data_IF_855706318398
#
_entry.id   IF_855706318398
#
_cell.length_a   1.000
_cell.length_b   1.000
_cell.length_c   1.000
_cell.angle_alpha   90.00
_cell.angle_beta   90.00
_cell.angle_gamma   90.00
#
_symmetry.space_group_name_H-M   'P 1'
#
loop_
_entity.id
_entity.type
_entity.pdbx_description
1 polymer ?
#
# COMPACT_ATOMS: atom_id res chain seq x y z
N UNK A 1 -30.06 -33.58 1.79
CA UNK A 1 -31.26 -32.09 1.57
C UNK A 1 -29.96 -31.23 2.14
N UNK A 2 -29.25 -30.16 1.56
CA UNK A 2 -28.71 -29.17 2.00
C UNK A 2 -29.50 -27.86 2.04
N UNK A 3 -29.93 -27.19 3.47
CA UNK A 3 -30.81 -26.22 3.99
C UNK A 3 -30.53 -25.49 2.88
N UNK A 4 -30.95 -24.43 2.56
CA UNK A 4 -31.01 -23.28 2.11
C UNK A 4 -30.90 -21.98 3.39
N UNK A 5 -29.93 -21.45 2.50
CA UNK A 5 -29.25 -20.02 4.03
C UNK A 5 -30.71 -18.74 3.70
N UNK A 6 -31.11 -19.36 5.31
CA UNK A 6 -32.14 -18.22 5.31
C UNK A 6 -31.90 -17.00 5.73
N UNK A 7 -32.90 -15.82 4.90
CA UNK A 7 -32.67 -14.56 4.56
C UNK A 7 -32.57 -13.69 6.59
N UNK A 8 -33.44 -14.14 6.83
CA UNK A 8 -33.84 -13.43 8.21
C UNK A 8 -32.62 -14.03 9.06
N UNK A 9 -31.68 -15.05 9.06
CA UNK A 9 -30.99 -15.41 10.00
C UNK A 9 -29.25 -14.79 9.66
N UNK A 10 -29.19 -14.23 7.63
CA UNK A 10 -28.09 -13.68 7.60
C UNK A 10 -28.52 -12.25 7.85
N UNK A 11 -29.63 -11.42 7.97
CA UNK A 11 -29.76 -9.89 8.64
C UNK A 11 -29.26 -9.85 9.95
N UNK A 12 -30.00 -10.58 10.43
CA UNK A 12 -29.48 -10.75 12.43
C UNK A 12 -28.35 -10.97 12.08
N UNK A 13 -27.32 -11.83 11.80
CA UNK A 13 -26.23 -12.14 11.89
C UNK A 13 -25.41 -10.89 11.21
N UNK A 14 -25.50 -10.23 10.38
CA UNK A 14 -24.81 -9.05 9.41
C UNK A 14 -24.91 -7.69 10.27
N UNK A 15 -25.96 -7.82 11.13
CA UNK A 15 -25.96 -6.55 11.98
C UNK A 15 -25.54 -6.34 13.31
N UNK A 16 -24.85 -7.99 13.86
CA UNK A 16 -24.20 -8.37 15.11
C UNK A 16 -22.79 -8.06 14.24
N UNK A 17 -22.29 -7.85 13.08
CA UNK A 17 -21.21 -8.06 12.56
C UNK A 17 -20.69 -6.62 12.77
N UNK A 18 -22.01 -5.82 12.12
CA UNK A 18 -22.04 -4.37 12.00
C UNK A 18 -21.58 -3.49 12.89
N UNK A 19 -22.52 -4.21 14.54
CA UNK A 19 -21.90 -3.43 15.78
C UNK A 19 -20.44 -3.82 16.11
N UNK A 20 -19.81 -4.96 15.28
CA UNK A 20 -18.60 -5.69 15.73
C UNK A 20 -17.47 -4.77 15.31
N UNK A 21 -18.32 -3.75 13.89
CA UNK A 21 -17.35 -3.19 13.45
C UNK A 21 -16.34 -3.89 12.10
N UNK A 22 -16.68 -5.27 11.86
CA UNK A 22 -16.22 -5.81 10.44
C UNK A 22 -16.93 -5.37 9.29
N UNK A 23 -15.99 -5.50 8.48
CA UNK A 23 -16.32 -4.74 6.75
C UNK A 23 -16.62 -5.42 6.13
N UNK A 24 -17.86 -4.92 5.47
CA UNK A 24 -18.26 -5.68 4.01
C UNK A 24 -17.84 -6.63 3.77
N UNK A 25 -17.10 -6.53 3.02
CA UNK A 25 -16.53 -7.91 2.71
C UNK A 25 -15.96 -9.20 3.60
N UNK A 26 -15.90 -9.10 4.39
CA UNK A 26 -15.78 -10.30 5.59
C UNK A 26 -16.89 -10.63 6.05
N UNK A 27 -17.71 -9.81 6.55
CA UNK A 27 -19.35 -10.38 7.31
C UNK A 27 -19.72 -11.91 6.02
N UNK A 28 -19.90 -12.14 4.67
CA UNK A 28 -20.23 -13.28 4.38
C UNK A 28 -19.28 -14.24 4.53
N UNK A 29 -17.94 -14.26 4.60
CA UNK A 29 -17.31 -15.51 5.42
C UNK A 29 -17.67 -15.51 6.96
N UNK A 30 -17.36 -15.01 7.65
CA UNK A 30 -18.27 -14.78 9.15
C UNK A 30 -19.79 -15.08 9.04
N UNK A 31 -20.51 -14.75 8.33
CA UNK A 31 -22.01 -15.56 8.37
C UNK A 31 -22.47 -16.97 7.32
N UNK A 32 -21.22 -16.91 6.86
CA UNK A 32 -21.52 -18.51 6.50
C UNK A 32 -20.73 -19.80 7.37
N UNK A 33 -20.20 -19.14 8.20
CA UNK A 33 -19.21 -19.95 8.99
C UNK A 33 -20.43 -20.09 10.70
N UNK A 34 -20.68 -19.10 10.59
CA UNK A 34 -22.22 -19.27 11.99
C UNK A 34 -22.87 -20.28 11.24
N UNK A 35 -23.54 -20.04 9.95
CA UNK A 35 -24.75 -21.00 8.95
C UNK A 35 -24.25 -22.06 9.42
N UNK A 36 -23.19 -22.91 8.70
CA UNK A 36 -22.37 -24.30 9.12
C UNK A 36 -22.27 -24.88 10.50
N UNK A 37 -21.91 -23.76 11.25
CA UNK A 37 -22.11 -24.32 12.75
C UNK A 37 -23.42 -24.33 13.43
N UNK A 38 -24.24 -23.63 12.87
CA UNK A 38 -25.58 -23.58 13.72
C UNK A 38 -26.37 -24.50 13.04
N UNK A 39 -26.43 -25.37 11.41
CA UNK A 39 -26.94 -26.54 11.02
C UNK A 39 -26.35 -27.58 11.48
N UNK A 40 -24.76 -27.53 11.73
CA UNK A 40 -24.20 -28.99 12.04
C UNK A 40 -23.49 -29.24 10.80
N UNK A 41 -23.28 -28.72 9.88
CA UNK A 41 -22.64 -29.27 8.56
C UNK A 41 -20.97 -29.63 8.35
N UNK A 42 -21.28 -30.26 8.43
CA UNK A 42 -19.51 -30.63 7.92
C UNK A 42 -19.05 -30.22 6.10
N UNK A 43 -18.35 -29.90 6.51
CA UNK A 43 -17.84 -29.42 4.67
C UNK A 43 -17.22 -28.18 3.98
N UNK A 44 -17.23 -27.85 3.09
CA UNK A 44 -16.34 -26.67 2.57
C UNK A 44 -17.36 -25.85 2.97
N UNK A 45 -16.55 -24.71 3.24
CA UNK A 45 -16.83 -23.40 3.35
C UNK A 45 -17.70 -22.78 2.30
N UNK A 46 -16.73 -22.81 0.85
CA UNK A 46 -17.00 -22.42 -0.16
C UNK A 46 -17.32 -23.14 -1.15
N UNK A 47 -18.73 -24.11 -0.32
CA UNK A 47 -19.14 -24.83 -1.39
C UNK A 47 -20.53 -23.90 -1.97
N UNK A 48 -20.48 -23.91 -3.31
CA UNK A 48 -21.50 -23.17 -3.85
C UNK A 48 -22.84 -23.41 -3.35
N UNK A 49 -23.24 -24.81 -2.90
CA UNK A 49 -24.56 -24.72 -2.57
C UNK A 49 -24.98 -23.63 -1.08
N UNK A 50 -24.06 -23.21 -0.36
CA UNK A 50 -24.05 -22.36 0.58
C UNK A 50 -23.51 -21.02 0.51
N UNK A 51 -22.56 -20.96 -0.38
CA UNK A 51 -21.94 -19.62 -0.47
C UNK A 51 -22.77 -18.87 -1.68
N UNK A 52 -23.36 -19.72 -2.81
CA UNK A 52 -24.10 -18.44 -3.73
C UNK A 52 -25.46 -18.53 -3.13
N UNK A 53 -26.24 -18.95 -2.51
CA UNK A 53 -27.16 -18.29 -2.01
C UNK A 53 -27.61 -17.29 -0.82
N UNK A 54 -26.17 -17.09 -0.71
CA UNK A 54 -25.52 -16.16 0.84
C UNK A 54 -25.28 -14.90 0.05
N UNK A 55 -24.34 -14.87 -1.21
CA UNK A 55 -24.17 -14.04 -1.67
C UNK A 55 -25.07 -12.72 -2.90
N UNK A 56 -25.90 -14.33 -3.30
CA UNK A 56 -27.50 -13.21 -3.78
C UNK A 56 -28.18 -12.52 -2.57
N UNK A 57 -27.98 -12.67 -1.06
CA UNK A 57 -28.32 -12.37 -0.05
C UNK A 57 -27.94 -10.76 -0.02
N UNK A 58 -26.50 -11.01 0.12
CA UNK A 58 -25.81 -10.16 0.21
C UNK A 58 -25.75 -8.67 -0.68
N UNK A 59 -25.55 -9.46 -2.13
CA UNK A 59 -26.03 -8.43 -2.85
C UNK A 59 -27.36 -7.65 -2.98
N UNK A 60 -28.46 -8.84 -2.90
CA UNK A 60 -29.57 -7.53 -2.35
C UNK A 60 -29.94 -7.00 -1.11
N UNK A 61 -29.08 -6.90 0.16
CA UNK A 61 -28.82 -6.14 1.18
C UNK A 61 -27.89 -4.53 0.76
N UNK A 62 -27.09 -5.25 -0.17
CA UNK A 62 -25.98 -3.86 -0.41
C UNK A 62 -25.94 -4.39 -1.56
N UNK A 63 -26.83 -3.60 -2.85
CA UNK A 63 -26.59 -3.52 -4.04
C UNK A 63 -25.62 -3.12 -4.46
N UNK A 64 -25.25 -1.62 -3.85
CA UNK A 64 -23.53 -1.03 -4.26
C UNK A 64 -22.49 -1.81 -3.64
N UNK A 65 -22.21 -2.33 -2.88
CA UNK A 65 -21.75 -3.13 -1.56
C UNK A 65 -20.45 -4.09 -2.86
N UNK A 66 -19.13 -3.36 -2.77
CA UNK A 66 -17.70 -4.40 -2.92
C UNK A 66 -17.74 -5.50 -2.02
N UNK A 67 -17.76 -6.75 -2.07
CA UNK A 67 -17.15 -7.87 -1.31
C UNK A 67 -16.01 -8.57 -2.24
N UNK A 68 -15.11 -7.76 -2.55
CA UNK A 68 -13.65 -7.79 -2.86
C UNK A 68 -13.06 -7.62 -1.88
N UNK A 69 -12.15 -8.65 -1.72
CA UNK A 69 -10.96 -8.52 -0.67
C UNK A 69 -10.38 -7.38 -0.72
N UNK A 70 -10.00 -6.34 0.32
CA UNK A 70 -9.18 -5.64 -0.25
C UNK A 70 -8.06 -5.63 -0.69
N UNK A 71 -7.28 -4.98 -1.36
CA UNK A 71 -5.76 -4.83 -1.48
C UNK A 71 -5.29 -4.54 -0.13
N UNK A 72 -3.71 -5.16 0.08
CA UNK A 72 -3.24 -5.28 1.30
C UNK A 72 -2.88 -3.66 1.38
N UNK A 73 -2.29 -3.04 0.02
CA UNK A 73 -2.38 -1.96 0.25
C UNK A 73 -2.94 -0.92 -1.27
N UNK A 74 -3.33 -0.15 -1.37
CA UNK A 74 -3.44 0.72 -2.77
C UNK A 74 -2.24 2.00 -2.53
N UNK A 75 -1.62 2.19 -3.14
CA UNK A 75 -0.66 2.81 -4.08
C UNK A 75 -1.18 3.54 -5.59
N UNK A 76 -0.15 4.17 -5.99
CA UNK A 76 -0.24 4.37 -7.58
C UNK A 76 1.24 4.97 -7.75
N UNK A 77 0.97 5.22 -9.39
CA UNK A 77 2.14 5.30 -10.31
C UNK A 77 1.90 6.61 -10.86
N UNK A 78 3.00 7.50 -11.56
CA UNK A 78 2.56 8.33 -12.03
C UNK A 78 2.94 8.23 -13.67
N UNK A 79 1.79 8.41 -14.39
CA UNK A 79 2.40 8.15 -15.59
C UNK A 79 1.92 9.46 -17.07
N UNK A 80 2.46 9.96 -17.24
CA UNK A 80 2.62 11.39 -17.71
C UNK A 80 1.45 12.24 -17.06
N UNK A 81 0.88 12.64 -16.65
CA UNK A 81 -0.30 13.95 -15.72
C UNK A 81 -1.06 13.11 -14.79
N UNK A 82 -1.02 11.29 -14.98
CA UNK A 82 -2.50 11.07 -14.49
C UNK A 82 -1.82 10.15 -13.54
N UNK A 83 -2.52 10.16 -12.34
CA UNK A 83 -1.53 9.21 -11.31
C UNK A 83 -2.52 7.85 -11.39
N UNK A 84 -1.81 6.45 -11.67
CA UNK A 84 -2.98 5.15 -12.35
C UNK A 84 -2.81 4.36 -10.69
N UNK A 85 -4.16 4.13 -10.61
CA UNK A 85 -4.25 3.19 -8.67
C UNK A 85 -3.31 1.96 -9.24
N UNK A 86 -3.07 1.67 -8.01
CA UNK A 86 -1.93 0.28 -7.83
C UNK A 86 -2.31 -0.41 -6.99
N UNK A 87 -2.80 -1.95 -7.01
CA UNK A 87 -3.39 -2.55 -5.75
C UNK A 87 -2.47 -3.39 -6.02
N UNK A 88 -1.63 -3.94 -4.87
CA UNK A 88 -1.01 -5.13 -4.45
C UNK A 88 -2.13 -5.68 -3.24
N UNK A 89 -2.13 -7.08 -4.15
CA UNK A 89 -3.30 -7.91 -3.30
C UNK A 89 -2.77 -8.76 -2.30
N UNK A 90 -3.88 -9.40 -1.63
CA UNK A 90 -3.38 -10.20 -0.96
C UNK A 90 -2.47 -11.85 -1.23
N UNK A 91 -1.70 -12.03 -0.83
CA UNK A 91 -1.35 -13.41 -1.78
C UNK A 91 -0.32 -14.09 -0.72
N UNK A 92 -0.96 -15.68 -0.58
CA UNK A 92 -0.39 -16.32 0.16
C UNK A 92 1.04 -17.53 -0.26
N UNK A 93 1.60 -18.14 0.09
CA UNK A 93 2.90 -18.96 -0.27
C UNK A 93 3.39 -18.28 -1.79
N UNK A 94 4.14 -18.78 -2.63
CA UNK A 94 5.08 -18.66 -3.31
C UNK A 94 4.31 -18.18 -4.74
N UNK A 95 4.13 -16.23 -5.26
CA UNK A 95 3.44 -15.84 -6.03
C UNK A 95 4.06 -15.50 -7.12
N UNK A 96 4.39 -15.81 -8.33
CA UNK A 96 4.68 -14.91 -9.39
C UNK A 96 3.78 -13.29 -9.29
N UNK A 97 4.78 -12.49 -9.56
CA UNK A 97 4.21 -10.80 -9.45
C UNK A 97 4.93 -10.61 -11.10
N UNK A 98 3.77 -9.87 -11.73
CA UNK A 98 4.08 -8.87 -12.75
C UNK A 98 3.81 -7.67 -12.12
N UNK A 99 4.63 -6.64 -12.01
CA UNK A 99 4.27 -5.04 -11.20
C UNK A 99 3.36 -4.66 -12.46
N UNK A 100 3.26 -4.96 -13.71
CA UNK A 100 2.75 -4.04 -14.44
C UNK A 100 1.29 -4.68 -14.57
N UNK A 101 0.98 -5.93 -14.18
CA UNK A 101 -0.79 -6.41 -13.98
C UNK A 101 -1.31 -6.19 -12.63
N UNK A 102 -0.12 -5.25 -11.52
CA UNK A 102 -1.01 -4.58 -10.85
C UNK A 102 -1.73 -2.72 -10.97
N UNK A 103 -1.12 -2.28 -11.90
CA UNK A 103 -1.32 -1.38 -12.49
C UNK A 103 -2.92 -0.91 -12.72
N UNK A 104 -3.83 0.16 -12.64
CA UNK A 104 -5.27 -0.02 -13.23
C UNK A 104 -5.05 0.63 -14.21
N UNK A 105 -4.67 0.32 -15.38
CA UNK A 105 -4.28 0.80 -16.23
C UNK A 105 -4.85 0.27 -17.70
N UNK A 106 -5.68 1.01 -18.97
CA UNK A 106 -6.22 0.14 -20.42
C UNK A 106 -4.62 -0.47 -20.90
N UNK A 107 -4.34 -1.84 -21.39
CA UNK A 107 -3.53 -1.94 -22.07
C UNK A 107 -2.70 -1.18 -22.92
N UNK A 108 -3.51 -0.75 -23.71
CA UNK A 108 -3.41 0.28 -25.13
C UNK A 108 -2.36 1.26 -24.68
N UNK A 109 -3.11 2.18 -23.40
CA UNK A 109 -2.31 3.06 -22.88
C UNK A 109 -0.97 2.86 -22.38
N UNK A 110 -0.73 1.73 -21.98
CA UNK A 110 0.33 1.08 -21.18
C UNK A 110 1.33 1.11 -21.78
N UNK A 111 1.19 0.50 -23.54
CA UNK A 111 1.91 0.11 -24.52
C UNK A 111 2.45 1.14 -25.07
N UNK A 112 1.54 2.06 -25.42
CA UNK A 112 1.71 3.93 -25.40
C UNK A 112 2.73 4.20 -24.70
N UNK A 113 2.72 4.29 -23.23
CA UNK A 113 3.86 4.55 -22.33
C UNK A 113 4.81 4.07 -22.73
N UNK A 114 5.38 2.69 -22.67
CA UNK A 114 6.46 2.12 -22.63
C UNK A 114 7.32 2.06 -24.23
N UNK A 115 6.67 2.54 -25.36
CA UNK A 115 7.17 2.82 -26.79
C UNK A 115 7.32 4.32 -26.97
N UNK A 116 6.72 5.19 -25.88
CA UNK A 116 7.07 6.71 -26.64
C UNK A 116 7.73 7.33 -25.04
N UNK A 117 7.72 6.92 -23.94
CA UNK A 117 8.25 7.45 -22.66
C UNK A 117 8.51 6.14 -21.57
N UNK A 118 9.39 5.91 -22.42
CA UNK A 118 9.85 4.42 -21.39
C UNK A 118 10.50 4.50 -20.10
N UNK A 119 11.19 5.53 -19.43
CA UNK A 119 11.27 6.07 -18.46
C UNK A 119 10.40 5.70 -17.58
N UNK A 120 9.31 6.67 -17.82
CA UNK A 120 8.07 6.57 -16.96
C UNK A 120 7.63 5.38 -16.83
N UNK A 121 7.06 4.17 -17.59
CA UNK A 121 6.84 3.15 -18.02
C UNK A 121 7.75 2.12 -16.66
N UNK A 122 8.87 2.22 -16.81
CA UNK A 122 9.82 1.18 -16.11
C UNK A 122 10.01 2.00 -14.43
N UNK A 123 9.97 3.27 -14.92
CA UNK A 123 9.76 4.01 -12.91
C UNK A 123 8.54 3.59 -12.46
N UNK A 124 7.23 3.66 -13.51
CA UNK A 124 6.03 2.99 -12.76
C UNK A 124 6.11 1.41 -11.94
N UNK A 125 6.51 1.08 -12.72
CA UNK A 125 7.29 -0.95 -13.09
C UNK A 125 7.76 -1.05 -11.35
N UNK A 126 8.88 -0.33 -11.22
CA UNK A 126 9.97 -0.19 -10.23
C UNK A 126 8.64 0.21 -9.19
N UNK A 127 8.48 1.17 -9.00
CA UNK A 127 7.40 1.79 -7.74
C UNK A 127 6.24 0.69 -7.19
N UNK A 128 5.60 -0.02 -8.78
CA UNK A 128 5.46 -1.42 -8.29
C UNK A 128 5.77 -1.94 -6.80
N UNK A 129 6.94 -2.44 -7.54
CA UNK A 129 8.11 -3.28 -7.03
C UNK A 129 8.51 -2.90 -5.31
N UNK A 130 8.35 -1.46 -5.05
CA UNK A 130 8.23 -0.59 -3.86
C UNK A 130 7.19 -0.63 -3.01
N UNK A 131 5.97 -0.58 -4.19
CA UNK A 131 4.72 -0.37 -2.88
C UNK A 131 4.24 -2.30 -2.80
N UNK A 132 5.22 -3.35 -3.49
CA UNK A 132 5.02 -4.76 -2.55
C UNK A 132 6.03 -4.93 -1.74
N UNK A 133 6.85 -4.11 -1.50
CA UNK A 133 7.87 -4.40 -0.94
C UNK A 133 7.77 -3.99 0.78
N UNK A 134 7.27 -2.33 0.42
CA UNK A 134 6.43 -1.87 1.50
C UNK A 134 5.26 -2.44 2.46
N UNK A 135 4.25 -3.00 1.61
CA UNK A 135 3.26 -3.61 2.18
C UNK A 135 3.11 -4.94 2.60
N UNK A 136 3.97 -5.60 2.13
CA UNK A 136 4.39 -6.62 3.04
C UNK A 136 5.33 -6.80 3.95
N UNK A 137 6.38 -5.80 4.23
CA UNK A 137 7.05 -5.91 5.42
C UNK A 137 6.20 -4.96 6.36
N UNK A 138 5.41 -4.22 6.10
CA UNK A 138 4.47 -3.48 7.19
C UNK A 138 3.52 -4.67 8.03
N UNK A 139 2.92 -5.73 6.95
CA UNK A 139 2.22 -6.64 7.49
C UNK A 139 3.32 -7.94 8.23
N UNK A 140 4.31 -7.77 7.88
CA UNK A 140 5.29 -9.24 8.66
C UNK A 140 5.60 -8.32 10.01
N UNK A 141 6.04 -7.29 9.92
CA UNK A 141 6.27 -6.48 10.92
C UNK A 141 4.88 -6.13 12.16
N UNK A 142 3.87 -6.41 12.02
CA UNK A 142 2.69 -5.52 12.11
C UNK A 142 2.72 -6.16 13.41
N UNK A 143 2.92 -7.34 14.01
CA UNK A 143 2.39 -7.87 15.18
C UNK A 143 4.23 -7.68 16.19
N UNK A 144 5.02 -6.74 15.83
CA UNK A 144 6.42 -6.29 17.00
C UNK A 144 5.75 -5.04 17.93
N UNK A 145 6.44 -5.15 18.46
CA UNK A 145 6.41 -4.58 19.94
C UNK A 145 6.98 -2.78 19.80
N UNK A 146 6.56 -2.41 20.39
CA UNK A 146 7.14 -0.78 20.28
C UNK A 146 5.93 0.24 19.21
N UNK A 147 6.68 1.20 18.52
CA UNK A 147 6.24 2.36 17.65
C UNK A 147 6.00 1.60 16.44
N UNK A 148 7.29 0.90 16.25
CA UNK A 148 7.49 0.31 15.09
C UNK A 148 6.19 0.07 13.98
N UNK A 149 5.16 -0.88 14.75
CA UNK A 149 4.12 -1.31 13.20
C UNK A 149 3.20 0.13 13.69
N UNK A 150 2.84 0.59 14.95
CA UNK A 150 1.80 1.68 14.34
C UNK A 150 2.14 3.34 13.75
N UNK A 151 3.44 3.64 13.17
CA UNK A 151 4.59 4.00 12.47
C UNK A 151 4.09 3.87 11.27
N UNK A 152 4.51 2.57 10.79
CA UNK A 152 4.21 1.65 9.49
C UNK A 152 3.14 1.48 8.88
N UNK A 153 1.86 1.53 10.01
CA UNK A 153 0.72 1.52 9.47
C UNK A 153 -0.11 2.84 9.33
N UNK A 154 0.85 4.26 10.00
CA UNK A 154 0.53 5.29 9.51
C UNK A 154 1.25 6.11 8.04
N UNK A 155 2.41 5.43 7.89
CA UNK A 155 3.14 5.53 6.54
C UNK A 155 2.07 5.19 5.56
N UNK A 156 1.70 3.64 5.70
CA UNK A 156 1.09 2.79 4.66
C UNK A 156 -0.88 3.80 4.64
N UNK A 157 -1.19 4.21 5.58
CA UNK A 157 -2.33 5.07 5.75
C UNK A 157 -2.66 6.34 5.01
N UNK A 158 -1.11 7.13 4.88
CA UNK A 158 -0.45 7.85 3.94
C UNK A 158 -0.34 8.12 3.21
N UNK A 159 0.25 6.77 2.44
CA UNK A 159 0.27 6.58 0.88
C UNK A 159 -0.55 6.43 0.42
N UNK A 160 -1.80 5.52 1.15
CA UNK A 160 -2.86 5.60 0.24
C UNK A 160 -4.17 6.90 0.10
N UNK A 161 -3.55 7.54 0.95
CA UNK A 161 -4.72 9.06 0.86
C UNK A 161 -3.88 9.61 -0.44
N UNK A 162 -2.08 9.67 -0.26
CA UNK A 162 -1.76 10.66 -1.10
C UNK A 162 -1.93 9.87 -2.83
N UNK A 163 -2.30 8.51 -2.98
CA UNK A 163 -2.53 8.16 -4.01
C UNK A 163 -4.03 8.24 -4.72
N UNK A 164 -5.14 8.66 -3.21
CA UNK A 164 -6.45 9.19 -3.97
C UNK A 164 -6.52 10.61 -3.83
N UNK A 165 -5.60 11.66 -3.12
CA UNK A 165 -5.65 12.85 -3.35
C UNK A 165 -5.17 13.04 -4.94
N UNK A 166 -4.09 12.53 -5.40
CA UNK A 166 -3.50 12.61 -6.75
C UNK A 166 -4.59 11.80 -8.14
N UNK A 167 -5.19 11.19 -7.65
CA UNK A 167 -6.04 10.62 -8.53
C UNK A 167 -7.65 11.57 -8.67
N UNK A 168 -7.59 12.17 -8.39
CA UNK A 168 -8.73 13.00 -8.18
C UNK A 168 -8.35 14.41 -8.47
N UNK A 169 -9.46 15.52 -8.81
CA UNK A 169 -9.79 16.66 -9.37
C UNK A 169 -9.41 17.76 -8.24
N UNK A 170 -9.32 17.71 -7.19
CA UNK A 170 -9.46 18.62 -6.39
C UNK A 170 -8.34 19.02 -5.32
N UNK A 171 -7.80 19.90 -5.29
CA UNK A 171 -6.74 20.29 -3.73
C UNK A 171 -5.48 19.22 -3.79
N UNK A 172 -5.22 19.20 -4.81
CA UNK A 172 -3.65 18.09 -4.76
C UNK A 172 -2.51 19.02 -4.35
N UNK A 173 -2.58 20.03 -3.69
CA UNK A 173 -1.70 20.76 -2.79
C UNK A 173 -1.73 20.21 -1.68
N UNK A 174 -2.65 19.85 -0.93
CA UNK A 174 -2.81 18.92 0.29
C UNK A 174 -2.20 17.23 0.33
N UNK A 175 -1.75 16.97 -0.96
CA UNK A 175 -0.62 15.90 -1.72
C UNK A 175 0.34 15.53 -0.71
N UNK A 176 1.36 17.17 -0.74
CA UNK A 176 2.82 17.16 -0.11
C UNK A 176 2.65 16.36 1.26
N UNK A 177 1.67 17.36 2.11
CA UNK A 177 1.47 16.88 3.52
C UNK A 177 1.61 15.10 3.26
N UNK A 178 1.15 14.40 2.81
CA UNK A 178 0.94 13.08 3.50
C UNK A 178 1.71 12.38 2.46
N UNK A 179 2.24 13.26 1.70
CA UNK A 179 3.76 12.24 1.16
C UNK A 179 4.90 12.39 2.25
N UNK A 180 5.08 13.32 2.59
CA UNK A 180 6.05 13.97 3.45
C UNK A 180 6.14 13.01 4.23
N UNK A 181 5.26 13.11 5.18
CA UNK A 181 4.61 12.22 6.18
C UNK A 181 4.89 10.68 6.18
N UNK A 182 4.73 9.98 4.72
CA UNK A 182 4.44 8.88 4.34
C UNK A 182 6.24 8.30 4.43
N UNK A 183 7.10 9.34 3.55
CA UNK A 183 8.50 8.93 4.17
C UNK A 183 9.10 9.06 5.39
N UNK A 184 8.47 10.23 6.17
CA UNK A 184 8.98 10.55 7.42
C UNK A 184 8.75 9.17 8.27
N UNK A 185 7.28 8.91 8.64
CA UNK A 185 6.75 7.79 9.36
C UNK A 185 7.55 6.57 9.09
N UNK A 186 7.72 6.16 7.91
CA UNK A 186 8.21 4.80 7.26
C UNK A 186 9.53 5.26 7.69
N UNK A 187 10.83 5.93 7.53
CA UNK A 187 12.17 5.68 8.56
C UNK A 187 11.92 5.95 10.16
N UNK A 188 11.00 7.06 10.82
CA UNK A 188 11.09 6.65 12.14
C UNK A 188 10.80 5.05 12.59
N UNK A 189 9.68 4.64 11.64
CA UNK A 189 9.25 3.22 11.95
C UNK A 189 10.11 2.19 12.19
N UNK A 190 11.37 2.49 11.21
CA UNK A 190 12.38 1.58 10.53
C UNK A 190 13.16 1.95 11.69
N UNK A 191 13.58 3.10 12.22
CA UNK A 191 14.61 3.41 13.29
C UNK A 191 13.82 2.67 14.75
N UNK A 192 12.48 2.04 14.37
CA UNK A 192 11.83 2.36 16.30
C UNK A 192 12.10 0.73 15.54
N UNK A 193 11.85 -0.14 14.61
CA UNK A 193 12.07 -1.78 14.26
C UNK A 193 14.01 -1.98 15.25
N UNK A 194 14.73 -0.94 14.73
CA UNK A 194 16.07 -1.56 15.23
C UNK A 194 16.62 -0.60 16.80
N UNK A 195 15.02 -0.60 17.31
CA UNK A 195 15.22 -0.26 18.82
C UNK A 195 14.97 1.24 19.32
N UNK A 196 15.21 2.01 18.70
CA UNK A 196 15.57 3.08 19.01
C UNK A 196 13.73 3.63 19.81
N UNK A 197 13.47 4.70 20.62
CA UNK A 197 12.52 4.67 21.25
C UNK A 197 12.51 6.57 20.59
N UNK A 198 10.74 6.78 20.82
CA UNK A 198 10.32 7.76 20.30
C UNK A 198 10.95 8.94 20.72
N UNK A 199 11.69 9.08 21.71
CA UNK A 199 12.36 10.19 22.59
C UNK A 199 13.87 10.96 21.85
N UNK A 200 14.27 9.37 20.85
CA UNK A 200 15.41 9.51 20.30
C UNK A 200 15.34 9.69 18.62
N UNK A 201 14.13 9.88 17.72
CA UNK A 201 14.07 9.97 16.40
C UNK A 201 13.05 11.59 16.46
N UNK A 202 12.35 11.61 17.66
CA UNK A 202 11.22 12.70 17.80
C UNK A 202 12.89 14.13 17.60
N UNK A 203 13.70 13.87 18.29
CA UNK A 203 15.03 14.80 18.11
C UNK A 203 15.54 15.18 16.79
N UNK A 204 15.00 14.60 15.71
CA UNK A 204 15.34 14.62 14.35
C UNK A 204 13.96 14.95 13.85
N UNK A 205 13.35 15.20 14.17
CA UNK A 205 12.27 16.36 13.98
C UNK A 205 11.46 15.58 12.63
N UNK A 206 10.66 16.72 11.85
CA UNK A 206 10.66 16.06 10.70
C UNK A 206 12.26 15.85 9.29
N UNK A 207 12.96 15.81 9.47
CA UNK A 207 14.36 16.24 9.01
C UNK A 207 14.56 14.71 8.27
N UNK A 208 14.11 14.49 6.68
CA UNK A 208 13.96 13.59 6.23
C UNK A 208 15.55 13.00 5.97
N UNK A 209 16.87 14.11 5.94
CA UNK A 209 18.32 13.51 5.64
C UNK A 209 18.62 13.19 7.12
N UNK A 210 18.29 13.99 7.82
CA UNK A 210 18.45 13.39 9.50
C UNK A 210 18.41 11.76 9.56
N UNK A 211 17.16 11.69 9.15
CA UNK A 211 16.85 10.75 9.81
C UNK A 211 17.28 9.26 8.92
N UNK A 212 17.62 9.71 7.43
CA UNK A 212 18.19 8.74 6.65
C UNK A 212 19.04 8.53 6.98
N UNK A 213 20.16 9.53 7.45
CA UNK A 213 21.52 9.16 7.69
C UNK A 213 21.33 8.56 8.84
N UNK A 214 20.77 8.60 9.95
CA UNK A 214 20.51 7.95 10.96
C UNK A 214 20.22 6.69 11.13
N UNK A 215 19.02 6.00 10.25
CA UNK A 215 18.69 4.76 9.76
C UNK A 215 20.27 3.79 8.83
N UNK A 216 20.63 4.63 8.22
CA UNK A 216 21.84 3.69 7.71
C UNK A 216 23.19 4.12 8.37
N UNK A 217 23.07 4.65 9.29
CA UNK A 217 23.96 4.30 10.80
C UNK A 217 23.89 2.87 11.09
N UNK A 218 22.41 2.91 11.70
CA UNK A 218 22.10 1.05 11.76
C UNK A 218 22.03 0.27 11.02
N UNK A 219 21.64 0.36 9.97
CA UNK A 219 21.79 -0.78 8.68
C UNK A 219 22.52 0.06 7.31
N UNK A 220 24.11 0.08 7.18
CA UNK A 220 24.18 0.08 5.44
C UNK A 220 23.95 -1.34 4.88
N UNK A 221 23.71 -0.44 3.73
CA UNK A 221 23.40 -1.06 2.24
C UNK A 221 24.37 -0.63 1.24
N UNK A 222 24.33 -1.21 -0.19
CA UNK A 222 24.77 -0.62 -1.22
C UNK A 222 24.11 0.10 -1.94
N UNK A 223 22.75 0.91 -1.33
CA UNK A 223 21.69 1.50 -1.55
C UNK A 223 21.57 2.61 -1.01
N UNK A 224 22.65 3.20 0.36
CA UNK A 224 22.58 3.88 0.75
C UNK A 224 22.75 5.66 0.12
N UNK A 225 23.57 5.68 -0.63
CA UNK A 225 23.73 6.66 -1.79
C UNK A 225 21.65 7.11 -2.80
N UNK A 226 21.22 6.04 -3.11
CA UNK A 226 19.83 6.37 -3.60
C UNK A 226 19.23 6.52 -2.31
N UNK A 227 19.04 5.80 -0.75
CA UNK A 227 18.34 6.67 -0.54
C UNK A 227 18.62 8.33 0.54
N UNK A 228 19.73 8.83 0.08
CA UNK A 228 20.12 9.78 0.54
C UNK A 228 19.65 10.86 -0.71
N UNK A 229 20.03 10.60 -2.34
CA UNK A 229 19.51 11.35 -3.01
C UNK A 229 17.63 11.48 -2.97
N UNK A 230 17.07 10.25 -2.79
CA UNK A 230 16.21 10.38 -2.54
C UNK A 230 15.33 11.52 -1.75
N UNK A 231 15.58 11.37 -0.46
CA UNK A 231 15.31 12.29 0.32
C UNK A 231 15.82 13.63 0.59
N UNK A 232 16.85 13.93 -0.12
CA UNK A 232 17.56 15.07 -0.34
C UNK A 232 16.70 16.50 -1.51
N UNK A 233 15.38 15.61 -2.08
CA UNK A 233 14.48 16.32 -3.01
C UNK A 233 13.52 16.85 -2.14
N UNK A 234 13.11 16.17 -1.17
CA UNK A 234 11.55 16.60 -0.29
C UNK A 234 11.49 18.35 -0.33
N UNK A 235 10.75 18.50 0.03
CA UNK A 235 10.39 20.29 -0.01
C UNK A 235 10.49 20.18 1.48
N UNK A 236 10.95 21.65 2.25
CA UNK A 236 10.94 21.68 3.66
C UNK A 236 9.47 21.74 4.16
N UNK A 237 8.85 20.79 4.57
CA UNK A 237 7.47 20.24 5.08
C UNK A 237 7.13 22.02 6.10
N UNK A 238 7.62 22.01 6.70
CA UNK A 238 7.21 23.17 7.98
C UNK A 238 7.39 24.43 7.37
N UNK A 239 8.49 24.87 6.51
CA UNK A 239 7.86 26.14 5.44
C UNK A 239 6.75 26.03 4.42
N UNK A 240 6.28 24.97 4.47
CA UNK A 240 5.30 25.24 2.83
C UNK A 240 3.95 24.86 3.37
N UNK A 241 3.58 24.65 4.87
CA UNK A 241 2.49 24.10 4.69
C UNK A 241 1.42 25.90 5.07
N UNK A 242 2.02 26.83 4.83
CA UNK A 242 1.11 28.09 4.56
C UNK A 242 1.43 28.84 3.42
N UNK A 243 1.82 28.42 2.21
CA UNK A 243 2.25 28.75 0.91
C UNK A 243 1.88 27.83 -0.24
N UNK A 244 1.71 28.34 -1.11
CA UNK A 244 1.45 27.23 -2.65
C UNK A 244 3.02 26.84 -2.95
N UNK A 245 3.03 25.24 -2.82
CA UNK A 245 4.58 24.80 -3.09
C UNK A 245 5.03 25.15 -4.17
N UNK A 246 4.28 25.47 -5.49
CA UNK A 246 4.53 26.09 -6.66
C UNK A 246 4.88 25.01 -7.68
N UNK A 247 4.64 23.70 -7.35
CA UNK A 247 5.08 22.27 -8.12
C UNK A 247 3.58 22.03 -9.21
N UNK A 248 4.41 21.53 -10.15
CA UNK A 248 3.05 21.28 -11.03
C UNK A 248 2.27 19.46 -10.75
N UNK A 249 0.92 19.43 -10.88
CA UNK A 249 0.42 18.16 -11.16
C UNK A 249 1.76 16.92 -10.73
N UNK A 250 2.10 16.89 -12.37
CA UNK A 250 3.56 15.78 -12.55
C UNK A 250 4.42 16.08 -11.59
N UNK A 251 5.06 16.98 -11.11
CA UNK A 251 6.18 17.03 -9.77
C UNK A 251 5.55 16.44 -8.72
N UNK A 252 4.50 16.75 -8.34
CA UNK A 252 3.92 16.23 -6.77
C UNK A 252 3.37 14.77 -7.35
N UNK A 253 2.90 13.82 -8.67
CA UNK A 253 3.07 12.65 -8.53
C UNK A 253 4.19 12.10 -8.59
N UNK A 254 5.49 12.49 -8.82
CA UNK A 254 6.41 12.08 -9.03
C UNK A 254 7.40 12.09 -7.73
N UNK A 255 6.60 13.15 -7.14
CA UNK A 255 7.26 13.63 -5.35
C UNK A 255 6.58 12.20 -4.38
N UNK A 256 5.23 11.78 -4.77
CA UNK A 256 4.33 10.59 -4.22
C UNK A 256 5.45 9.38 -4.41
N UNK A 257 5.71 9.29 -5.69
CA UNK A 257 6.16 8.07 -6.00
C UNK A 257 8.10 7.77 -5.40
N UNK A 258 8.62 9.14 -5.52
CA UNK A 258 9.84 9.56 -4.20
C UNK A 258 9.41 8.82 -2.98
N UNK A 259 8.35 9.15 -2.37
CA UNK A 259 8.17 8.63 -1.08
C UNK A 259 7.79 7.24 -1.27
N UNK A 260 6.87 6.74 -1.78
CA UNK A 260 7.11 4.91 -1.84
C UNK A 260 8.47 4.56 -1.93
N UNK A 261 9.63 5.01 -2.59
CA UNK A 261 10.80 4.74 -2.34
C UNK A 261 11.49 4.88 -1.24
N UNK A 262 11.40 5.53 -0.82
CA UNK A 262 11.69 6.44 0.77
C UNK A 262 10.86 4.86 1.91
N UNK A 263 9.82 5.11 1.61
CA UNK A 263 9.31 4.19 2.89
C UNK A 263 9.94 2.74 2.32
N UNK A 264 9.56 1.79 0.92
CA UNK A 264 10.10 0.67 0.81
C UNK A 264 11.53 0.75 1.11
N UNK A 265 12.38 1.38 1.09
CA UNK A 265 13.87 1.30 1.23
C UNK A 265 14.65 1.82 2.90
N UNK A 266 13.22 2.05 3.63
CA UNK A 266 13.46 1.58 5.07
C UNK A 266 13.29 0.50 5.39
N UNK A 267 11.98 -0.16 4.58
CA UNK A 267 11.41 -0.65 5.64
C UNK A 267 12.27 -1.96 4.97
N UNK A 268 12.99 -2.33 3.92
CA UNK A 268 14.31 -3.51 3.19
C UNK A 268 15.27 -3.49 4.45
N UNK A 269 15.35 -2.35 4.97
CA UNK A 269 16.64 -2.60 5.80
C UNK A 269 15.66 -3.64 7.50
N UNK A 270 15.12 -3.44 7.50
CA UNK A 270 14.66 -4.37 8.99
C UNK A 270 13.49 -5.05 8.44
N UNK A 271 13.27 -5.68 7.27
CA UNK A 271 12.72 -7.34 6.41
C UNK A 271 13.20 -7.70 5.60
N UNK A 272 12.80 -8.77 5.22
CA UNK A 272 13.31 -9.41 4.59
C UNK A 272 12.67 -9.47 3.29
N UNK A 273 12.07 -8.14 3.00
CA UNK A 273 11.01 -8.13 1.56
C UNK A 273 11.93 -7.24 0.86
N UNK A 274 12.34 -7.69 -0.55
CA UNK A 274 12.47 -6.94 -1.54
C UNK A 274 12.91 -7.28 -2.97
N UNK A 275 11.77 -7.43 -3.27
CA UNK A 275 11.51 -8.01 -4.86
C UNK A 275 12.08 -6.80 -5.64
N UNK A 276 12.11 -5.48 -5.22
CA UNK A 276 13.22 -4.77 -6.21
C UNK A 276 14.21 -5.23 -6.09
N UNK A 277 15.13 -4.92 -5.38
CA UNK A 277 16.07 -5.87 -6.18
C UNK A 277 16.83 -7.27 -6.61
N UNK A 278 15.52 -8.44 -6.64
CA UNK A 278 15.25 -9.11 -7.60
C UNK A 278 14.90 -8.70 -8.56
N UNK A 279 14.02 -7.73 -9.03
CA UNK A 279 13.86 -7.25 -10.54
C UNK A 279 15.06 -6.38 -10.81
N UNK A 280 15.74 -5.86 -10.04
CA UNK A 280 16.90 -5.02 -10.53
C UNK A 280 18.39 -6.40 -10.99
N UNK A 281 18.45 -7.35 -10.76
CA UNK A 281 19.58 -8.52 -10.57
C UNK A 281 18.71 -9.31 -12.06
N UNK A 282 17.91 -8.99 -12.14
CA UNK A 282 17.37 -9.80 -13.45
C UNK A 282 17.73 -9.53 -14.58
N UNK A 283 18.76 -9.93 -15.42
CA UNK A 283 19.36 -9.41 -16.99
C UNK A 283 18.19 -9.11 -17.89
N UNK A 284 16.97 -10.37 -17.80
CA UNK A 284 15.88 -9.79 -18.47
C UNK A 284 15.00 -8.49 -18.41
N UNK A 285 15.47 -8.00 -17.51
CA UNK A 285 14.40 -6.80 -16.60
C UNK A 285 15.61 -4.98 -17.32
N UNK A 286 14.32 -4.10 -17.77
CA UNK A 286 15.42 -3.00 -17.66
C UNK A 286 16.04 -1.99 -16.43
N UNK A 287 16.91 -2.05 -16.52
CA UNK A 287 17.71 -1.30 -15.21
C UNK A 287 16.83 -0.08 -14.73
N UNK A 288 16.60 -0.17 -13.38
CA UNK A 288 15.56 1.03 -12.41
C UNK A 288 16.35 2.25 -13.19
N UNK A 289 15.69 3.07 -13.42
CA UNK A 289 15.67 4.53 -14.16
C UNK A 289 16.36 5.21 -13.08
N UNK A 290 17.48 6.04 -13.22
CA UNK A 290 17.50 7.03 -12.14
C UNK A 290 16.62 7.33 -11.50
N UNK A 291 16.56 7.78 -9.72
CA UNK A 291 15.33 8.15 -9.06
C UNK A 291 16.07 9.73 -8.76
N UNK A 292 15.60 10.34 -9.99
CA UNK A 292 14.94 11.96 -9.69
C UNK A 292 16.56 12.82 -9.42
#
# INVERSE_FOLDING_TARGET
MTKAIDKEFVRQRDDELIAQGLKLHQRPFHVAMAWIKAEGISGDLFDKAVWDPLMVIYHGLYPAGDFSTPAMLRGGVALRDQMYPVRVAVAFGTVSVNPIDCIEIPREELELIFKHYPEQGWRAFYSVADLWDFAYGVSDLSHGSGDAPQLFANARSSLAATARILAGDIDIDSAVQTICLTAELALKGALAARGWRESQYRKLSHHLDKLAEALIGEVSTARDDHLRGAVAHFPDYVGTRYASHGMTRAELMVLAMRAQFVAAEALRRVSDRDLASKLEADPNTWPRPPLW
#
